data_IF_458750493216
#
_entry.id   IF_458750493216
#
_cell.length_a   1.000
_cell.length_b   1.000
_cell.length_c   1.000
_cell.angle_alpha   90.00
_cell.angle_beta   90.00
_cell.angle_gamma   90.00
#
_symmetry.space_group_name_H-M   'P 1'
#
loop_
_entity.id
_entity.type
_entity.pdbx_description
1 polymer ?
#
# COMPACT_ATOMS: atom_id res chain seq x y z
N UNK A 1 -29.27 -31.47 42.09
CA UNK A 1 -28.92 -32.42 40.77
C UNK A 1 -28.88 -31.51 39.88
N UNK A 2 -27.65 -31.13 39.50
CA UNK A 2 -28.07 -30.11 38.49
C UNK A 2 -28.05 -30.29 36.87
N UNK A 3 -28.08 -29.33 35.69
CA UNK A 3 -27.98 -29.55 34.51
C UNK A 3 -28.45 -28.50 33.79
N UNK A 4 -28.24 -26.94 33.86
CA UNK A 4 -27.55 -26.28 33.04
C UNK A 4 -27.65 -26.87 31.77
N UNK A 5 -28.49 -25.65 31.12
CA UNK A 5 -28.32 -25.50 29.47
C UNK A 5 -26.76 -25.26 29.13
N UNK A 6 -25.93 -26.27 28.19
CA UNK A 6 -24.94 -25.39 27.85
C UNK A 6 -25.28 -24.14 26.60
N UNK A 7 -25.45 -23.05 26.98
CA UNK A 7 -25.19 -22.30 25.99
C UNK A 7 -24.44 -22.62 24.64
N UNK A 8 -24.83 -23.22 23.38
CA UNK A 8 -24.50 -23.45 22.08
C UNK A 8 -23.98 -22.29 22.11
N UNK A 9 -22.31 -22.07 22.28
CA UNK A 9 -21.46 -21.58 21.69
C UNK A 9 -20.56 -21.97 20.34
N UNK A 10 -21.29 -23.05 19.43
CA UNK A 10 -20.68 -23.25 18.21
C UNK A 10 -20.86 -22.09 17.36
N UNK A 11 -19.93 -21.74 16.82
CA UNK A 11 -19.30 -20.88 15.29
C UNK A 11 -20.25 -20.05 14.83
N UNK A 12 -19.97 -18.72 15.38
CA UNK A 12 -19.56 -17.21 14.93
C UNK A 12 -18.67 -17.11 13.97
N UNK A 13 -18.66 -17.96 12.53
CA UNK A 13 -18.22 -17.74 11.39
C UNK A 13 -17.18 -16.28 11.51
N UNK A 14 -15.87 -16.82 11.80
CA UNK A 14 -15.41 -15.62 11.52
C UNK A 14 -14.80 -15.87 10.35
N UNK A 15 -16.02 -14.29 9.32
CA UNK A 15 -15.81 -13.78 8.28
C UNK A 15 -14.13 -13.08 7.97
N UNK A 16 -13.12 -14.10 8.27
CA UNK A 16 -12.38 -13.30 7.68
C UNK A 16 -12.04 -13.72 6.10
N UNK A 17 -12.71 -12.29 6.04
CA UNK A 17 -12.86 -11.67 4.40
C UNK A 17 -11.58 -12.30 3.86
N UNK A 18 -11.19 -12.97 2.83
CA UNK A 18 -10.41 -13.19 2.39
C UNK A 18 -9.39 -12.08 2.17
N UNK A 19 -8.18 -11.89 2.24
CA UNK A 19 -7.52 -10.72 2.87
C UNK A 19 -6.80 -10.46 1.44
N UNK A 20 -7.96 -9.58 0.58
CA UNK A 20 -7.88 -9.22 -0.88
C UNK A 20 -6.42 -9.09 -1.71
N UNK A 21 -6.58 -9.94 -2.25
CA UNK A 21 -4.98 -9.35 -3.13
C UNK A 21 -5.27 -8.68 -4.08
N UNK A 22 -4.08 -7.39 -3.91
CA UNK A 22 -4.45 -5.89 -4.09
C UNK A 22 -5.12 -6.17 -5.46
N UNK A 23 -6.02 -5.90 -5.86
CA UNK A 23 -6.71 -5.97 -7.20
C UNK A 23 -7.04 -4.60 -7.67
N UNK A 24 -7.20 -4.14 -8.83
CA UNK A 24 -7.92 -3.06 -9.52
C UNK A 24 -6.74 -1.60 -9.37
N UNK A 25 -6.67 -1.08 -9.14
CA UNK A 25 -5.71 0.36 -8.56
C UNK A 25 -3.84 -0.01 -8.13
N UNK A 26 -4.14 -0.77 -6.97
CA UNK A 26 -2.64 -1.09 -6.23
C UNK A 26 -2.05 -1.99 -6.94
N UNK A 27 -2.18 -2.67 -7.81
CA UNK A 27 -1.90 -3.78 -8.85
C UNK A 27 -1.35 -3.36 -10.16
N UNK A 28 -2.05 -2.54 -10.73
CA UNK A 28 -1.39 -1.37 -11.87
C UNK A 28 -0.80 -0.79 -11.47
N UNK A 29 -0.72 0.03 -9.90
CA UNK A 29 0.15 0.75 -9.74
C UNK A 29 1.64 0.01 -9.77
N UNK A 30 1.57 -0.86 -8.81
CA UNK A 30 2.69 -1.82 -9.26
C UNK A 30 3.27 -2.01 -9.91
N UNK A 31 2.91 -2.38 -11.23
CA UNK A 31 3.00 -2.74 -12.19
C UNK A 31 3.75 -1.68 -12.75
N UNK A 32 3.52 -0.68 -12.47
CA UNK A 32 4.14 0.85 -13.40
C UNK A 32 5.72 0.99 -12.31
N UNK A 33 5.09 0.76 -11.42
CA UNK A 33 6.19 0.91 -10.08
C UNK A 33 7.60 0.11 -10.32
N UNK A 34 7.27 -1.23 -10.93
CA UNK A 34 8.20 -1.91 -11.33
C UNK A 34 9.19 -1.97 -12.48
N UNK A 35 8.11 -1.35 -13.54
CA UNK A 35 8.88 -0.79 -14.85
C UNK A 35 9.58 0.33 -14.83
N UNK A 36 9.11 1.58 -14.17
CA UNK A 36 9.92 2.72 -14.11
C UNK A 36 11.03 2.83 -13.26
N UNK A 37 10.80 2.18 -11.85
CA UNK A 37 12.07 2.16 -10.91
C UNK A 37 12.24 3.39 -10.36
N UNK A 38 11.54 4.26 -10.71
CA UNK A 38 12.04 5.58 -9.85
C UNK A 38 10.45 6.69 -10.61
N UNK A 39 9.81 6.87 -9.76
CA UNK A 39 8.89 7.61 -9.99
C UNK A 39 8.16 8.61 -8.83
N UNK A 40 7.15 9.50 -9.42
CA UNK A 40 6.53 10.42 -8.05
C UNK A 40 5.04 9.74 -8.31
N UNK A 41 4.17 10.05 -7.05
CA UNK A 41 3.26 10.27 -7.22
C UNK A 41 2.06 10.48 -8.19
N UNK A 42 2.66 11.94 -8.83
CA UNK A 42 1.53 12.16 -9.90
C UNK A 42 2.20 11.61 -10.75
N UNK A 43 3.22 10.97 -11.27
CA UNK A 43 3.50 10.55 -12.19
C UNK A 43 2.29 8.95 -12.12
N UNK A 44 2.39 8.38 -11.09
CA UNK A 44 1.11 7.13 -11.06
C UNK A 44 -0.01 7.41 -11.46
N UNK A 45 -0.50 8.12 -10.59
CA UNK A 45 -1.77 9.13 -11.13
C UNK A 45 -2.00 9.35 -12.25
N UNK A 46 -1.36 9.73 -13.64
CA UNK A 46 -1.48 10.27 -14.80
C UNK A 46 -1.38 9.00 -15.32
N UNK A 47 -1.19 7.61 -14.81
CA UNK A 47 -1.06 6.33 -15.58
C UNK A 47 -1.91 5.40 -14.98
N UNK A 48 -2.29 5.46 -13.85
CA UNK A 48 -3.64 4.49 -13.14
C UNK A 48 -4.31 4.95 -12.64
N UNK A 49 -5.00 6.51 -12.64
CA UNK A 49 -6.05 6.93 -12.68
C UNK A 49 -7.18 6.78 -13.90
N UNK A 50 -8.20 6.23 -13.78
CA UNK A 50 -9.25 5.96 -15.07
C UNK A 50 -10.41 6.85 -14.71
N UNK A 51 -11.17 7.32 -13.02
CA UNK A 51 -11.67 8.50 -12.59
C UNK A 51 -12.40 7.71 -12.54
N UNK A 52 -12.60 6.59 -12.30
CA UNK A 52 -13.72 5.46 -11.64
C UNK A 52 -13.63 5.30 -10.20
N UNK A 53 -12.12 5.95 -9.54
CA UNK A 53 -11.51 5.81 -8.57
C UNK A 53 -12.45 6.84 -7.57
N UNK A 54 -12.69 6.83 -6.71
CA UNK A 54 -13.52 7.44 -5.35
C UNK A 54 -12.80 8.75 -4.92
N UNK A 55 -11.02 8.00 -4.55
CA UNK A 55 -10.40 9.04 -4.28
C UNK A 55 -8.86 7.45 -4.55
N UNK A 56 -8.25 8.35 -5.47
CA UNK A 56 -6.99 7.57 -5.67
C UNK A 56 -6.03 8.02 -5.12
N UNK A 57 -5.63 8.69 -4.99
CA UNK A 57 -4.68 10.22 -4.75
C UNK A 57 -4.13 9.86 -3.24
N UNK A 58 -5.63 9.80 -2.39
CA UNK A 58 -5.04 9.52 -1.04
C UNK A 58 -4.70 8.08 -0.65
N UNK A 59 -5.21 6.90 -1.52
CA UNK A 59 -5.33 5.92 -1.38
C UNK A 59 -3.83 5.24 -1.99
N UNK A 60 -3.27 5.68 -3.11
CA UNK A 60 -1.72 5.47 -3.35
C UNK A 60 -1.18 6.21 -2.46
N UNK A 61 -1.10 7.24 -2.31
CA UNK A 61 0.01 7.96 -1.23
C UNK A 61 -0.08 7.24 0.37
N UNK A 62 -1.26 6.69 0.64
CA UNK A 62 -1.41 5.89 2.27
C UNK A 62 -0.29 4.76 1.49
N UNK A 63 -0.74 4.26 0.61
CA UNK A 63 0.05 2.98 0.58
C UNK A 63 1.78 3.10 -0.04
N UNK A 64 1.75 3.69 -0.61
CA UNK A 64 2.99 4.10 -1.21
C UNK A 64 4.04 4.52 0.22
N UNK A 65 3.08 5.58 0.90
CA UNK A 65 3.89 5.66 2.69
C UNK A 65 4.15 4.37 3.05
N UNK A 66 3.24 3.67 3.11
CA UNK A 66 3.67 2.19 3.90
C UNK A 66 4.69 1.10 3.48
N UNK A 67 4.84 1.40 2.24
CA UNK A 67 5.98 0.31 1.19
C UNK A 67 7.33 0.87 1.78
N UNK A 68 7.56 2.79 1.43
CA UNK A 68 8.41 3.24 1.91
C UNK A 68 9.09 3.03 3.35
N UNK A 69 7.93 3.18 4.41
CA UNK A 69 7.93 2.70 6.04
C UNK A 69 8.40 1.30 6.17
N UNK A 70 9.01 0.28 4.81
CA UNK A 70 8.77 -0.77 5.43
C UNK A 70 10.34 -1.12 4.41
N UNK A 71 10.76 -0.03 3.67
CA UNK A 71 12.03 -0.55 3.08
C UNK A 71 11.87 -1.06 1.61
N UNK A 72 10.51 -1.09 1.01
CA UNK A 72 10.51 -1.70 -0.43
C UNK A 72 10.46 -0.49 -1.36
N UNK A 73 9.98 0.42 -0.86
CA UNK A 73 10.46 1.86 -1.51
C UNK A 73 11.53 2.81 -0.97
N UNK A 74 12.35 3.04 -1.39
CA UNK A 74 12.81 4.62 -1.14
C UNK A 74 12.30 5.96 -0.81
N UNK A 75 12.51 7.06 -0.07
CA UNK A 75 12.13 8.32 -0.95
C UNK A 75 13.29 9.49 -0.55
N UNK A 76 13.92 9.84 -1.88
CA UNK A 76 14.72 10.74 -2.13
C UNK A 76 14.21 12.14 -0.83
N UNK A 77 15.41 12.33 -0.55
CA UNK A 77 15.30 13.33 0.34
C UNK A 77 15.31 15.17 -0.64
N UNK A 78 15.25 15.18 -1.77
CA UNK A 78 14.66 16.26 -2.53
C UNK A 78 13.35 15.85 -3.23
N UNK A 79 12.91 17.27 -3.27
CA UNK A 79 11.53 16.72 -3.82
C UNK A 79 11.70 17.20 -5.43
N UNK A 80 11.22 16.79 -6.16
CA UNK A 80 11.04 16.99 -7.59
C UNK A 80 10.50 18.27 -7.72
N UNK A 81 11.02 19.71 -8.14
CA UNK A 81 10.13 20.78 -8.66
C UNK A 81 8.99 20.46 -9.57
N UNK A 82 7.53 20.36 -8.84
CA UNK A 82 6.43 20.21 -9.39
C UNK A 82 5.90 21.52 -10.85
N UNK A 83 5.23 20.90 -11.39
CA UNK A 83 4.64 22.20 -12.58
C UNK A 83 4.10 23.67 -12.40
N UNK A 84 3.71 23.92 -11.34
CA UNK A 84 2.95 24.98 -10.47
C UNK A 84 4.38 25.72 -9.96
N UNK A 85 4.51 27.23 -10.26
CA UNK A 85 5.51 27.89 -9.59
C UNK A 85 5.83 28.07 -7.81
N UNK A 86 4.56 28.18 -7.69
CA UNK A 86 4.30 28.11 -5.98
C UNK A 86 4.18 25.98 -6.11
N UNK A 87 4.15 25.33 -6.52
CA UNK A 87 4.23 23.71 -5.75
C UNK A 87 5.34 23.57 -4.79
N UNK A 88 4.73 23.18 -3.61
CA UNK A 88 6.06 22.67 -2.69
C UNK A 88 6.93 21.55 -3.40
N UNK A 89 6.54 20.53 -4.64
CA UNK A 89 7.58 19.59 -5.24
C UNK A 89 6.65 18.64 -5.01
N UNK A 90 7.58 17.63 -5.46
CA UNK A 90 6.86 16.07 -5.71
C UNK A 90 7.90 14.91 -4.70
N UNK A 91 7.46 13.73 -3.53
CA UNK A 91 8.49 13.18 -3.58
C UNK A 91 8.58 12.35 -4.47
N UNK A 92 10.23 11.84 -4.82
CA UNK A 92 10.13 11.00 -5.74
C UNK A 92 10.90 9.36 -5.22
N UNK A 93 10.24 8.73 -5.48
CA UNK A 93 10.11 7.38 -4.95
C UNK A 93 11.37 6.69 -5.70
N UNK A 94 11.91 5.56 -5.18
CA UNK A 94 12.43 4.51 -5.86
C UNK A 94 11.68 2.96 -5.16
N UNK A 95 11.94 2.29 -6.56
CA UNK A 95 11.90 0.60 -5.91
C UNK A 95 13.47 0.00 -5.65
N UNK A 96 12.81 0.13 -4.06
CA UNK A 96 14.56 -0.99 -3.47
C UNK A 96 14.41 -2.61 -3.64
N UNK A 97 13.27 -3.22 -3.05
CA UNK A 97 12.95 -4.24 -3.52
C UNK A 97 11.91 -4.63 -3.83
N UNK A 98 12.08 -5.20 -5.31
CA UNK A 98 11.08 -6.35 -6.21
C UNK A 98 10.55 -7.22 -5.93
N UNK A 99 9.16 -7.12 -5.14
CA UNK A 99 8.74 -8.11 -4.44
C UNK A 99 7.84 -8.91 -5.45
N UNK A 100 8.05 -9.11 -7.40
CA UNK A 100 7.16 -9.72 -8.12
C UNK A 100 6.41 -9.41 -8.47
N UNK A 101 5.53 -10.29 -9.02
CA UNK A 101 4.05 -9.82 -9.80
C UNK A 101 2.89 -9.14 -9.43
N UNK A 102 2.72 -9.40 -7.54
CA UNK A 102 1.55 -9.36 -7.18
C UNK A 102 1.68 -8.01 -6.23
N UNK A 103 1.11 -6.77 -6.01
CA UNK A 103 1.09 -5.84 -5.32
C UNK A 103 1.17 -5.71 -3.82
N UNK A 104 1.90 -5.65 -2.83
CA UNK A 104 2.05 -5.94 -1.75
C UNK A 104 0.89 -5.15 -1.01
N UNK A 105 0.47 -6.06 -0.10
CA UNK A 105 -0.90 -5.39 0.47
C UNK A 105 -0.66 -4.37 1.64
N UNK A 106 -0.77 -3.72 1.92
CA UNK A 106 -0.92 -2.82 3.41
C UNK A 106 -2.07 -2.99 4.41
N UNK A 107 -1.26 -3.23 5.58
CA UNK A 107 -2.19 -3.86 6.38
C UNK A 107 -2.28 -2.40 7.44
N UNK A 108 -3.02 -2.05 7.52
CA UNK A 108 -3.28 -0.76 8.62
C UNK A 108 -3.22 -0.59 9.76
N UNK A 109 -4.23 -2.11 10.02
CA UNK A 109 -4.62 -2.58 11.86
C UNK A 109 -3.52 -3.56 11.95
N UNK A 110 -2.36 -4.01 11.76
CA UNK A 110 -1.16 -4.36 11.92
C UNK A 110 0.27 -3.86 11.69
N UNK A 111 0.26 -2.50 11.25
CA UNK A 111 1.15 -1.57 10.66
C UNK A 111 1.93 -2.69 10.12
N UNK A 112 1.65 -3.16 9.18
CA UNK A 112 2.73 -4.55 8.23
C UNK A 112 2.31 -4.07 6.44
N UNK A 113 3.13 -4.29 5.83
CA UNK A 113 2.91 -5.15 4.64
C UNK A 113 3.09 -6.09 3.78
N UNK A 114 2.23 -7.05 3.71
CA UNK A 114 2.02 -8.81 3.24
C UNK A 114 3.00 -8.78 1.88
N UNK A 115 3.85 -9.59 1.59
CA UNK A 115 3.91 -9.48 0.44
C UNK A 115 3.21 -11.10 -0.36
N UNK A 116 2.29 -11.09 -1.31
CA UNK A 116 1.86 -12.33 -1.56
C UNK A 116 2.49 -12.95 -2.60
N UNK A 117 3.94 -13.08 -2.96
CA UNK A 117 4.26 -13.72 -4.02
C UNK A 117 5.39 -14.82 -2.50
N UNK A 118 6.13 -13.67 -1.99
CA UNK A 118 6.63 -14.48 -0.72
C UNK A 118 6.74 -14.86 0.40
N UNK A 119 5.05 -14.38 0.59
CA UNK A 119 4.48 -14.91 1.56
C UNK A 119 4.96 -14.07 3.08
N UNK A 120 5.64 -13.04 2.58
CA UNK A 120 6.31 -12.62 4.16
C UNK A 120 5.72 -10.99 4.45
N UNK A 121 5.73 -11.02 5.83
CA UNK A 121 5.18 -9.25 6.00
C UNK A 121 6.46 -8.67 6.37
N UNK A 122 6.55 -6.89 6.03
CA UNK A 122 7.46 -6.44 6.59
C UNK A 122 6.57 -5.79 7.42
N UNK A 123 7.51 -5.46 8.20
CA UNK A 123 6.71 -3.80 9.89
C UNK A 123 7.50 -2.77 9.19
N UNK A 124 6.75 -2.16 9.35
CA UNK A 124 6.95 -0.98 9.14
C UNK A 124 6.98 0.43 10.48
N UNK A 125 8.59 0.13 9.72
CA UNK A 125 9.70 0.73 11.10
C UNK A 125 10.49 1.97 10.88
N UNK A 126 9.94 2.75 10.07
CA UNK A 126 10.07 4.18 9.77
C UNK A 126 8.24 4.91 9.25
N UNK A 127 8.13 5.97 10.27
CA UNK A 127 7.19 7.12 9.79
C UNK A 127 7.93 7.67 8.42
N UNK A 128 7.42 8.18 7.60
CA UNK A 128 7.58 8.69 6.64
C UNK A 128 6.95 10.44 6.30
N UNK A 129 8.07 11.31 7.39
CA UNK A 129 6.91 12.50 7.35
C UNK A 129 5.96 13.22 6.06
N UNK A 130 4.77 14.03 5.94
CA UNK A 130 4.54 14.88 4.40
C UNK A 130 5.05 16.06 5.00
N UNK A 131 6.17 16.14 3.85
CA UNK A 131 6.65 17.08 3.86
C UNK A 131 5.76 18.00 2.48
#
# INVERSE_FOLDING_TARGET
MTMINPPDVASVPLNRRKRTASCGLRQRAWWVIRRREVFTLADLLDVVANGSERDAKSNLRKWLKALAGCGILNVDKKLVPGVALTSPGFLRYRLVINNGRLAPVWRAATNEVYDPNKRTCYPIVKEISDA
#
